data_IF_420320724842
#
_entry.id   IF_420320724842
#
_cell.length_a   1.000
_cell.length_b   1.000
_cell.length_c   1.000
_cell.angle_alpha   90.00
_cell.angle_beta   90.00
_cell.angle_gamma   90.00
#
_symmetry.space_group_name_H-M   'P 1'
#
loop_
_entity.id
_entity.type
_entity.pdbx_description
1 polymer ?
#
# COMPACT_ATOMS: atom_id res chain seq x y z
N UNK A 1 -48.54 0.00 -31.88
CA UNK A 1 -47.94 -1.00 -32.50
C UNK A 1 -47.02 -1.74 -31.05
N UNK A 2 -48.24 -2.30 -30.35
CA UNK A 2 -47.89 -2.67 -28.90
C UNK A 2 -47.25 -3.96 -29.02
N UNK A 3 -46.08 -4.58 -28.18
CA UNK A 3 -45.43 -6.30 -28.22
C UNK A 3 -45.40 -6.25 -26.79
N UNK A 4 -46.07 -6.25 -26.00
CA UNK A 4 -45.39 -6.79 -24.56
C UNK A 4 -45.34 -8.51 -24.91
N UNK A 5 -44.33 -9.31 -23.97
CA UNK A 5 -44.25 -10.06 -24.11
C UNK A 5 -43.40 -10.68 -22.57
N UNK A 6 -44.34 -10.85 -22.41
CA UNK A 6 -44.31 -11.73 -20.37
C UNK A 6 -43.19 -12.95 -20.96
N UNK A 7 -42.54 -13.62 -20.33
CA UNK A 7 -42.35 -14.79 -20.03
C UNK A 7 -41.59 -15.31 -18.87
N UNK A 8 -42.56 -15.89 -17.99
CA UNK A 8 -42.37 -16.58 -16.33
C UNK A 8 -41.51 -17.48 -16.36
N UNK A 9 -40.86 -17.59 -15.33
CA UNK A 9 -40.11 -18.04 -14.51
C UNK A 9 -39.79 -19.68 -14.86
N UNK A 10 -38.57 -19.96 -14.62
CA UNK A 10 -38.11 -21.67 -14.30
C UNK A 10 -37.12 -21.23 -13.08
N UNK A 11 -37.13 -21.15 -12.31
CA UNK A 11 -36.25 -22.05 -10.93
C UNK A 11 -35.40 -23.03 -11.22
N UNK A 12 -34.01 -22.39 -11.40
CA UNK A 12 -32.66 -23.16 -11.32
C UNK A 12 -32.00 -23.02 -9.96
N UNK A 13 -32.36 -23.95 -9.26
CA UNK A 13 -31.88 -24.26 -7.91
C UNK A 13 -29.95 -24.64 -7.95
N UNK A 14 -29.14 -23.27 -8.24
CA UNK A 14 -27.90 -23.36 -8.28
C UNK A 14 -27.76 -22.97 -6.72
N UNK A 15 -26.70 -23.46 -6.22
CA UNK A 15 -26.23 -23.47 -4.90
C UNK A 15 -25.43 -21.92 -4.77
N UNK A 16 -25.67 -20.89 -4.52
CA UNK A 16 -24.79 -19.40 -4.70
C UNK A 16 -24.43 -20.12 -3.38
N UNK A 17 -23.18 -20.61 -2.86
CA UNK A 17 -22.40 -20.72 -1.86
C UNK A 17 -21.58 -18.91 -1.69
N UNK A 18 -22.95 -18.75 -1.14
CA UNK A 18 -22.36 -16.93 -0.64
C UNK A 18 -21.46 -17.33 0.43
N UNK A 19 -20.36 -17.31 0.25
CA UNK A 19 -19.36 -16.52 1.48
C UNK A 19 -20.13 -15.46 2.65
N UNK A 20 -20.76 -15.42 3.30
CA UNK A 20 -21.13 -14.64 4.15
C UNK A 20 -19.87 -15.42 5.40
N UNK A 21 -20.00 -14.03 6.35
CA UNK A 21 -18.91 -13.71 6.97
C UNK A 21 -17.11 -13.39 6.46
N UNK A 22 -17.03 -12.32 5.77
CA UNK A 22 -15.92 -11.35 6.46
C UNK A 22 -16.77 -10.44 7.24
N UNK A 23 -17.17 -10.53 8.46
CA UNK A 23 -17.10 -9.67 9.25
C UNK A 23 -15.49 -8.94 9.33
N UNK A 24 -15.10 -8.56 9.10
CA UNK A 24 -13.72 -7.73 10.01
C UNK A 24 -14.15 -7.10 10.63
N UNK A 25 -15.25 -6.88 11.74
CA UNK A 25 -15.54 -5.78 12.82
C UNK A 25 -14.35 -5.59 13.81
N UNK A 26 -12.71 -5.55 12.86
CA UNK A 26 -11.92 -5.19 13.85
C UNK A 26 -11.13 -3.59 12.81
N UNK A 27 -12.17 -2.97 13.01
CA UNK A 27 -11.68 -1.28 13.45
C UNK A 27 -10.78 -1.16 14.50
N UNK A 28 -9.50 -1.55 14.09
CA UNK A 28 -8.96 -1.12 15.07
C UNK A 28 -8.57 0.74 14.95
N UNK A 29 -9.60 1.19 15.77
CA UNK A 29 -9.24 2.28 15.99
C UNK A 29 -9.25 2.07 17.34
N UNK A 30 -8.25 2.84 17.77
CA UNK A 30 -7.47 2.93 19.14
C UNK A 30 -8.58 3.66 20.02
N UNK A 31 -9.53 3.09 21.33
CA UNK A 31 -9.93 3.77 22.14
C UNK A 31 -8.96 4.51 23.17
N UNK A 32 -10.01 5.79 23.20
CA UNK A 32 -9.34 7.04 24.02
C UNK A 32 -8.85 5.94 25.34
N UNK A 33 -9.22 5.06 25.43
CA UNK A 33 -9.37 4.36 26.83
C UNK A 33 -7.85 3.65 26.93
N UNK A 34 -6.96 3.41 25.29
CA UNK A 34 -5.95 2.43 25.30
C UNK A 34 -4.80 3.52 25.62
N UNK A 35 -5.42 5.12 25.59
CA UNK A 35 -4.00 6.04 26.35
C UNK A 35 -4.17 6.39 27.69
N UNK A 36 -4.71 6.04 28.35
CA UNK A 36 -5.16 5.98 29.68
C UNK A 36 -5.04 4.92 30.50
N UNK A 37 -5.36 3.78 30.36
CA UNK A 37 -4.73 2.37 31.10
C UNK A 37 -3.22 2.40 31.42
N UNK A 38 -2.99 2.10 32.60
CA UNK A 38 -1.48 1.66 33.22
C UNK A 38 -1.11 0.28 32.31
N UNK A 39 -0.21 0.48 32.46
CA UNK A 39 0.45 -0.70 31.55
C UNK A 39 0.03 -2.27 32.20
N UNK A 40 -0.67 -3.08 31.35
CA UNK A 40 -0.86 -4.07 31.92
C UNK A 40 -0.13 -5.05 30.24
N UNK A 41 1.67 -5.22 30.51
CA UNK A 41 1.99 -5.50 29.73
C UNK A 41 1.90 -7.27 29.01
N UNK A 42 0.43 -7.58 28.99
CA UNK A 42 0.89 -8.71 28.98
C UNK A 42 -0.37 -9.63 27.62
N UNK A 43 -1.12 -8.83 27.17
CA UNK A 43 -2.14 -9.23 26.36
C UNK A 43 -1.61 -9.35 24.69
N UNK A 44 -0.64 -9.02 24.78
CA UNK A 44 -0.11 -8.91 23.01
C UNK A 44 1.02 -9.34 22.38
N UNK A 45 2.06 -9.73 23.71
CA UNK A 45 3.21 -11.08 23.70
C UNK A 45 2.84 -12.27 22.87
N UNK A 46 3.39 -12.07 21.66
CA UNK A 46 3.90 -13.96 20.58
C UNK A 46 3.98 -14.87 22.01
N UNK A 47 3.04 -15.46 22.37
CA UNK A 47 4.06 -17.11 23.04
C UNK A 47 4.90 -17.64 22.28
N UNK A 48 5.97 -18.05 23.32
CA UNK A 48 7.21 -18.35 22.82
C UNK A 48 7.16 -19.72 21.64
N UNK A 49 5.63 -20.38 21.67
CA UNK A 49 5.86 -21.51 20.55
C UNK A 49 5.24 -20.67 19.14
N UNK A 50 4.55 -19.55 19.40
CA UNK A 50 4.35 -18.38 17.93
C UNK A 50 5.53 -18.14 17.46
N UNK A 51 6.71 -17.49 18.32
CA UNK A 51 7.82 -17.36 17.28
C UNK A 51 8.99 -18.24 17.05
N UNK A 52 8.42 -19.17 17.60
CA UNK A 52 9.58 -20.17 16.83
C UNK A 52 9.08 -20.95 15.84
N UNK A 53 7.38 -21.15 15.48
CA UNK A 53 6.95 -21.49 14.68
C UNK A 53 6.79 -20.61 13.45
N UNK A 54 6.98 -19.32 13.77
CA UNK A 54 7.58 -18.35 12.71
C UNK A 54 8.72 -17.94 12.17
N UNK A 55 9.51 -18.47 13.16
CA UNK A 55 11.77 -18.72 12.89
C UNK A 55 11.51 -19.76 11.66
N UNK A 56 10.69 -20.71 12.20
CA UNK A 56 10.87 -22.05 11.40
C UNK A 56 10.28 -22.10 9.83
N UNK A 57 9.58 -21.11 9.91
CA UNK A 57 9.18 -20.81 8.71
C UNK A 57 9.62 -19.95 7.40
N UNK A 58 10.79 -19.12 8.45
CA UNK A 58 11.52 -18.22 8.27
C UNK A 58 12.77 -18.93 7.37
N UNK A 59 13.31 -19.86 8.00
CA UNK A 59 14.09 -21.14 8.19
C UNK A 59 14.25 -21.83 6.66
N UNK A 60 12.81 -22.26 6.58
CA UNK A 60 12.61 -23.27 5.66
C UNK A 60 12.44 -22.52 4.38
N UNK A 61 11.94 -20.99 4.08
CA UNK A 61 11.91 -20.49 3.23
C UNK A 61 13.33 -19.89 2.35
N UNK A 62 14.43 -19.79 3.35
CA UNK A 62 15.75 -19.59 3.17
C UNK A 62 16.27 -20.68 2.45
N UNK A 63 16.30 -21.57 2.88
CA UNK A 63 16.70 -23.05 2.77
C UNK A 63 15.73 -23.85 1.12
N UNK A 64 14.97 -23.46 0.86
CA UNK A 64 13.90 -23.42 0.30
C UNK A 64 14.54 -22.92 -1.52
N UNK A 65 14.99 -21.53 -0.98
CA UNK A 65 15.76 -20.49 -1.61
C UNK A 65 17.05 -20.84 -2.25
N UNK A 66 17.90 -21.08 -1.03
CA UNK A 66 18.91 -21.33 -1.30
C UNK A 66 19.43 -22.86 -2.23
N UNK A 67 18.80 -23.95 -2.00
CA UNK A 67 18.68 -25.29 -2.92
C UNK A 67 18.61 -24.83 -4.21
N UNK A 68 17.28 -24.26 -4.51
CA UNK A 68 16.70 -24.32 -5.89
C UNK A 68 17.89 -23.23 -6.73
N UNK A 69 18.23 -21.91 -5.76
CA UNK A 69 19.47 -21.59 -6.48
C UNK A 69 20.68 -22.18 -6.86
N UNK A 70 20.75 -22.92 -5.88
CA UNK A 70 22.28 -24.15 -6.13
C UNK A 70 21.57 -24.89 -7.32
N UNK A 71 20.51 -25.36 -7.55
CA UNK A 71 19.83 -26.28 -8.71
C UNK A 71 20.07 -25.53 -9.89
N UNK A 72 19.50 -24.43 -10.18
CA UNK A 72 19.48 -23.54 -11.26
C UNK A 72 21.05 -22.92 -11.59
N UNK A 73 21.90 -22.76 -10.62
CA UNK A 73 23.29 -23.08 -10.72
C UNK A 73 23.98 -24.10 -11.51
N UNK A 74 24.06 -24.95 -10.74
CA UNK A 74 24.11 -26.44 -11.14
C UNK A 74 23.76 -26.95 -12.87
N UNK A 75 22.52 -26.56 -12.90
CA UNK A 75 21.30 -26.51 -14.33
C UNK A 75 22.35 -25.43 -15.54
N UNK A 76 23.25 -24.60 -14.58
CA UNK A 76 23.44 -23.60 -15.75
C UNK A 76 24.91 -23.72 -15.74
N UNK A 77 25.90 -24.18 -15.20
CA UNK A 77 26.91 -24.75 -14.64
C UNK A 77 26.90 -26.10 -16.06
N UNK A 78 25.82 -26.89 -15.73
CA UNK A 78 25.74 -28.06 -16.63
C UNK A 78 25.74 -27.55 -18.07
N UNK A 79 25.02 -26.87 -18.15
CA UNK A 79 24.58 -26.14 -20.08
C UNK A 79 25.66 -25.61 -20.66
N UNK A 80 26.96 -25.13 -19.98
CA UNK A 80 27.91 -24.27 -20.13
C UNK A 80 29.03 -25.64 -20.57
N UNK A 81 28.94 -26.53 -19.86
CA UNK A 81 29.76 -27.23 -19.40
C UNK A 81 29.99 -28.44 -20.74
N UNK A 82 28.16 -29.11 -21.23
CA UNK A 82 28.04 -29.51 -22.55
C UNK A 82 28.35 -28.90 -23.40
N UNK A 83 29.62 -29.58 -23.81
CA UNK A 83 30.21 -29.35 -25.21
C UNK A 83 29.28 -30.13 -26.08
N UNK A 84 28.93 -29.40 -27.12
CA UNK A 84 28.63 -30.08 -28.21
C UNK A 84 29.40 -30.97 -28.67
N UNK A 85 28.91 -32.50 -28.77
CA UNK A 85 29.45 -33.45 -29.25
C UNK A 85 29.14 -33.62 -30.54
N UNK A 86 29.51 -32.50 -31.69
CA UNK A 86 30.21 -33.05 -32.91
C UNK A 86 29.84 -34.61 -33.19
N UNK A 87 28.70 -35.22 -33.40
CA UNK A 87 29.17 -36.55 -34.32
C UNK A 87 27.48 -36.67 -34.86
N UNK A 88 27.40 -37.37 -36.15
CA UNK A 88 26.05 -37.79 -36.99
C UNK A 88 25.31 -37.01 -37.70
N UNK A 89 25.47 -36.50 -38.69
CA UNK A 89 24.74 -36.71 -40.14
C UNK A 89 23.78 -35.59 -40.15
N UNK A 90 23.53 -34.46 -40.79
CA UNK A 90 23.03 -34.24 -42.18
C UNK A 90 21.79 -34.53 -42.59
N UNK A 91 20.89 -33.90 -42.48
CA UNK A 91 19.63 -33.43 -43.81
C UNK A 91 19.35 -32.22 -43.37
N UNK A 92 19.67 -31.44 -44.60
CA UNK A 92 19.68 -29.97 -44.74
C UNK A 92 18.05 -29.73 -45.03
N UNK A 93 17.67 -28.81 -44.07
CA UNK A 93 16.42 -27.98 -44.08
C UNK A 93 16.68 -26.28 -43.58
N UNK A 94 16.87 -25.83 -43.83
CA UNK A 94 16.82 -24.19 -43.82
C UNK A 94 15.76 -23.95 -43.39
N UNK A 95 15.41 -23.54 -42.17
CA UNK A 95 14.64 -22.81 -41.84
C UNK A 95 15.04 -21.18 -41.53
N UNK A 96 14.30 -20.26 -42.36
CA UNK A 96 14.37 -19.03 -42.22
C UNK A 96 14.68 -18.10 -40.85
N UNK A 97 15.45 -17.27 -40.59
CA UNK A 97 15.58 -16.16 -40.13
C UNK A 97 14.52 -15.82 -39.16
N UNK A 98 15.19 -15.55 -37.76
CA UNK A 98 14.51 -15.34 -36.55
C UNK A 98 12.84 -15.48 -35.63
N UNK A 99 13.47 -16.67 -35.09
CA UNK A 99 12.87 -17.33 -34.35
C UNK A 99 13.97 -16.95 -32.58
N UNK A 100 13.54 -15.62 -32.61
CA UNK A 100 14.21 -15.54 -30.93
C UNK A 100 12.82 -16.24 -30.05
N UNK A 101 12.98 -17.15 -29.86
CA UNK A 101 12.64 -17.40 -28.58
C UNK A 101 12.55 -16.79 -27.51
N UNK A 102 11.73 -15.91 -27.69
CA UNK A 102 10.83 -14.93 -26.01
C UNK A 102 10.08 -16.19 -25.63
N UNK A 103 10.36 -16.73 -24.49
CA UNK A 103 9.75 -16.99 -23.54
C UNK A 103 8.23 -16.46 -23.71
N UNK A 104 7.84 -16.69 -23.94
CA UNK A 104 6.09 -15.86 -24.10
C UNK A 104 6.04 -15.10 -23.01
N UNK A 105 5.44 -14.09 -22.50
CA UNK A 105 4.93 -13.39 -20.78
C UNK A 105 4.15 -14.24 -20.30
N UNK A 106 4.79 -14.50 -19.70
CA UNK A 106 2.70 -15.67 -18.81
C UNK A 106 2.27 -14.49 -18.86
N UNK A 107 2.02 -13.62 -18.89
CA UNK A 107 0.41 -12.88 -19.08
C UNK A 107 0.17 -12.17 -20.30
N UNK A 108 0.90 -12.83 -21.13
CA UNK A 108 0.82 -12.34 -22.70
C UNK A 108 -0.88 -13.30 -22.89
N UNK A 109 -2.11 -12.09 -22.94
CA UNK A 109 -3.66 -12.47 -23.05
C UNK A 109 -3.55 -13.25 -24.83
N UNK A 110 -4.15 -14.18 -24.31
CA UNK A 110 -4.65 -15.18 -25.35
C UNK A 110 -5.49 -14.14 -26.42
N UNK A 111 -4.88 -14.69 -28.03
CA UNK A 111 -5.36 -13.51 -28.70
C UNK A 111 -6.83 -13.17 -29.16
N UNK A 112 -7.28 -14.24 -28.55
CA UNK A 112 -9.00 -14.53 -28.31
C UNK A 112 -9.52 -13.69 -27.20
N UNK A 113 -8.73 -13.43 -26.43
CA UNK A 113 -9.33 -12.96 -25.41
C UNK A 113 -9.83 -11.15 -25.86
N UNK A 114 -10.75 -10.83 -25.29
CA UNK A 114 -11.87 -9.58 -25.25
C UNK A 114 -11.44 -8.84 -24.63
N UNK A 115 -10.56 -7.76 -25.11
CA UNK A 115 -9.72 -6.81 -24.61
C UNK A 115 -10.60 -5.99 -23.59
N UNK A 116 -12.36 -5.80 -24.14
CA UNK A 116 -13.33 -5.19 -23.26
C UNK A 116 -13.55 -5.96 -22.10
N UNK A 117 -13.63 -5.76 -20.82
CA UNK A 117 -14.24 -6.47 -20.44
C UNK A 117 -16.00 -6.58 -20.58
N UNK A 118 -16.95 -7.40 -20.04
CA UNK A 118 -18.32 -7.29 -20.42
C UNK A 118 -18.73 -6.25 -19.26
N UNK A 119 -19.97 -5.68 -19.91
CA UNK A 119 -20.58 -4.65 -19.86
C UNK A 119 -20.60 -4.32 -17.66
N UNK A 120 -20.46 -3.08 -17.09
CA UNK A 120 -20.52 -3.19 -15.93
C UNK A 120 -19.11 -3.80 -14.62
N UNK A 121 -18.31 -3.23 -15.43
CA UNK A 121 -16.91 -4.16 -14.54
C UNK A 121 -16.19 -2.47 -14.88
N UNK A 122 -15.15 -2.41 -13.62
CA UNK A 122 -14.50 -1.32 -13.72
C UNK A 122 -12.83 -1.63 -14.18
N UNK A 123 -12.49 -0.87 -15.28
CA UNK A 123 -11.25 -0.93 -15.98
C UNK A 123 -10.01 -0.21 -14.65
N UNK A 124 -9.02 -0.78 -14.39
CA UNK A 124 -7.94 -0.50 -13.78
C UNK A 124 -6.91 -0.04 -15.10
N UNK A 125 -6.58 0.54 -15.52
CA UNK A 125 -4.96 0.22 -16.71
C UNK A 125 -4.08 1.41 -16.24
N UNK A 126 -2.51 0.48 -15.54
CA UNK A 126 -1.69 0.76 -15.35
C UNK A 126 -0.46 0.91 -16.44
N UNK A 127 -0.54 2.31 -16.70
CA UNK A 127 0.64 2.24 -17.94
C UNK A 127 1.49 3.40 -17.44
N UNK A 128 3.08 3.50 -17.59
CA UNK A 128 3.72 4.35 -17.86
C UNK A 128 3.91 5.81 -18.88
N UNK A 129 3.25 4.70 -19.77
CA UNK A 129 2.79 6.17 -21.03
C UNK A 129 1.45 7.50 -20.73
N UNK A 130 1.04 7.09 -19.37
CA UNK A 130 0.49 7.65 -18.67
C UNK A 130 0.99 8.84 -17.76
N UNK A 131 1.37 9.76 -17.74
CA UNK A 131 2.08 10.83 -17.05
C UNK A 131 1.25 11.83 -16.56
N UNK A 132 1.06 12.43 -15.52
CA UNK A 132 2.22 11.82 -14.25
C UNK A 132 2.13 10.81 -13.67
N UNK A 133 0.26 10.43 -13.51
CA UNK A 133 0.20 9.41 -12.79
C UNK A 133 -0.35 7.63 -13.95
N UNK A 134 0.71 7.24 -13.21
CA UNK A 134 0.98 5.47 -14.11
C UNK A 134 -0.30 4.86 -13.98
N UNK A 135 -1.51 4.94 -13.36
CA UNK A 135 -2.39 4.37 -13.59
C UNK A 135 -4.22 5.15 -13.62
N UNK A 136 -4.56 4.47 -14.33
CA UNK A 136 -6.10 5.14 -14.71
C UNK A 136 -7.31 4.59 -14.45
N UNK A 137 -8.30 5.00 -13.63
CA UNK A 137 -9.51 3.70 -13.41
C UNK A 137 -10.42 4.37 -14.20
N UNK A 138 -11.27 3.22 -15.06
CA UNK A 138 -12.41 3.60 -15.85
C UNK A 138 -13.42 3.09 -15.39
N UNK A 139 -14.52 3.68 -15.38
CA UNK A 139 -15.97 3.79 -14.70
C UNK A 139 -16.86 3.93 -15.47
N UNK A 140 -17.71 1.92 -15.44
CA UNK A 140 -19.23 2.48 -16.22
C UNK A 140 -19.70 3.76 -16.18
N UNK A 141 -20.92 3.68 -17.08
CA UNK A 141 -21.64 5.11 -16.99
C UNK A 141 -22.61 4.51 -16.03
N UNK A 142 -23.26 3.90 -15.59
CA UNK A 142 -24.14 3.08 -14.42
C UNK A 142 -23.57 3.71 -13.33
N UNK A 143 -22.28 3.88 -13.19
CA UNK A 143 -21.63 4.29 -11.70
C UNK A 143 -21.29 5.75 -11.14
N UNK A 144 -22.34 6.28 -10.93
CA UNK A 144 -21.66 7.69 -10.29
C UNK A 144 -20.92 7.94 -9.34
N UNK A 145 -19.76 8.32 -8.76
CA UNK A 145 -18.68 8.26 -7.58
C UNK A 145 -19.09 9.44 -7.81
N UNK A 146 -19.31 9.77 -6.55
CA UNK A 146 -19.57 11.37 -5.47
C UNK A 146 -18.02 10.71 -4.66
N UNK A 147 -16.83 10.98 -5.46
CA UNK A 147 -15.34 11.76 -5.05
C UNK A 147 -15.89 12.65 -4.39
N UNK A 148 -16.94 12.99 -2.99
CA UNK A 148 -16.48 13.82 -2.07
C UNK A 148 -15.81 13.59 -0.85
N UNK A 149 -14.69 14.16 -1.09
CA UNK A 149 -13.27 14.06 -0.48
C UNK A 149 -14.12 14.97 1.26
N UNK A 150 -13.91 14.03 2.30
CA UNK A 150 -14.26 14.87 3.39
C UNK A 150 -13.86 16.02 3.48
N UNK A 151 -14.76 17.21 3.66
CA UNK A 151 -14.00 18.98 3.82
C UNK A 151 -14.02 18.43 4.97
N UNK A 152 -12.55 17.79 5.48
CA UNK A 152 -11.91 18.13 6.73
C UNK A 152 -11.93 19.42 7.26
N UNK A 153 -12.69 20.64 7.95
CA UNK A 153 -12.16 21.60 8.00
C UNK A 153 -10.85 22.05 8.29
N UNK A 154 -9.68 22.05 8.15
CA UNK A 154 -8.26 22.36 8.52
C UNK A 154 -8.59 22.94 9.96
N UNK A 155 -8.12 22.45 10.46
CA UNK A 155 -8.56 23.31 11.74
C UNK A 155 -7.48 24.89 12.15
N UNK A 156 -7.81 25.66 12.82
CA UNK A 156 -7.75 27.53 12.52
C UNK A 156 -6.05 27.46 12.87
N UNK A 157 -5.51 27.94 11.92
CA UNK A 157 -4.26 28.49 11.51
C UNK A 157 -3.69 29.02 13.37
N UNK A 158 -2.13 28.06 13.41
CA UNK A 158 -1.91 28.85 15.36
C UNK A 158 -1.26 29.97 15.53
N UNK A 159 -1.85 30.79 16.10
CA UNK A 159 -1.93 32.10 16.21
C UNK A 159 -0.49 32.65 16.79
N UNK A 160 0.45 33.21 15.52
CA UNK A 160 1.95 33.37 15.98
C UNK A 160 1.69 34.90 17.22
N UNK A 161 2.37 34.54 18.70
CA UNK A 161 2.24 35.10 19.36
C UNK A 161 3.83 35.62 19.26
N UNK A 162 3.55 37.56 19.23
CA UNK A 162 4.82 38.05 19.56
C UNK A 162 5.85 38.27 20.96
N UNK A 163 6.25 38.92 21.12
CA UNK A 163 7.56 38.74 22.35
C UNK A 163 6.80 39.93 23.12
N UNK A 164 6.20 39.75 24.56
CA UNK A 164 5.53 40.49 25.70
C UNK A 164 6.46 41.96 26.10
N UNK A 165 7.76 41.85 25.63
CA UNK A 165 8.95 42.93 25.91
C UNK A 165 9.14 44.19 25.23
N UNK A 166 8.96 43.29 23.94
CA UNK A 166 9.76 43.74 22.74
C UNK A 166 8.48 44.39 21.45
N UNK A 167 7.78 43.50 21.61
CA UNK A 167 6.80 43.37 20.67
C UNK A 167 6.65 43.10 19.21
N UNK A 168 8.48 43.02 19.29
CA UNK A 168 8.61 43.30 17.69
C UNK A 168 9.15 41.69 17.42
N UNK A 169 9.41 40.77 18.13
CA UNK A 169 10.19 39.76 17.06
C UNK A 169 9.05 38.83 17.98
N UNK A 170 8.61 37.39 17.02
CA UNK A 170 7.84 36.25 17.30
C UNK A 170 8.50 36.03 18.57
N UNK A 171 7.89 35.57 19.46
CA UNK A 171 8.04 34.38 20.75
C UNK A 171 9.08 32.98 20.34
N UNK A 172 9.80 32.91 21.06
CA UNK A 172 11.10 31.64 21.12
C UNK A 172 10.72 31.08 22.38
N UNK A 173 10.00 31.50 23.37
CA UNK A 173 9.74 30.50 24.11
C UNK A 173 8.83 31.42 25.53
N UNK A 174 8.68 31.03 26.34
CA UNK A 174 7.62 31.28 27.62
C UNK A 174 8.66 31.34 28.67
N UNK A 175 8.18 32.73 29.70
CA UNK A 175 9.04 32.68 30.52
C UNK A 175 8.35 31.77 31.40
N UNK A 176 9.31 30.97 32.74
CA UNK A 176 8.56 29.75 33.04
C UNK A 176 7.50 30.05 34.81
N UNK A 177 8.28 31.51 35.05
CA UNK A 177 7.26 32.10 36.19
C UNK A 177 6.32 32.75 35.83
N UNK A 178 5.60 33.21 34.62
CA UNK A 178 5.07 34.32 34.69
C UNK A 178 4.42 33.64 33.43
N UNK A 179 4.47 32.72 32.56
CA UNK A 179 4.12 32.21 31.23
C UNK A 179 3.96 33.16 30.07
N UNK A 180 4.34 34.62 30.07
CA UNK A 180 5.00 35.28 28.89
C UNK A 180 5.76 35.29 27.99
N UNK A 181 5.09 35.50 26.83
CA UNK A 181 5.90 35.40 25.37
C UNK A 181 7.16 35.88 25.21
N UNK A 182 8.01 35.87 25.12
CA UNK A 182 9.61 36.08 24.88
C UNK A 182 10.71 35.49 23.62
N UNK A 183 11.52 36.64 23.33
CA UNK A 183 12.29 36.39 21.59
C UNK A 183 13.88 36.16 22.55
N UNK A 184 14.10 36.91 23.58
CA UNK A 184 15.34 36.52 23.67
C UNK A 184 15.40 37.00 25.50
N UNK A 185 16.91 36.34 25.90
CA UNK A 185 17.20 36.04 27.43
C UNK A 185 17.65 38.03 28.02
N UNK A 186 17.59 38.59 27.36
CA UNK A 186 17.95 40.25 27.50
C UNK A 186 15.96 40.62 27.86
N UNK A 187 15.11 40.37 26.82
CA UNK A 187 13.63 40.49 27.63
C UNK A 187 13.14 39.91 28.28
N UNK A 188 13.81 38.61 28.94
CA UNK A 188 13.51 37.77 29.90
C UNK A 188 14.12 38.56 31.12
N UNK A 189 15.45 38.96 31.33
CA UNK A 189 15.79 39.75 32.07
C UNK A 189 15.49 41.14 32.20
N UNK A 190 14.63 42.33 31.41
CA UNK A 190 13.85 43.21 31.78
C UNK A 190 12.76 42.78 32.19
N UNK A 191 11.71 41.73 31.91
CA UNK A 191 10.31 41.23 32.71
C UNK A 191 10.89 40.82 33.85
N UNK A 192 12.04 40.37 34.29
CA UNK A 192 12.54 40.56 35.67
C UNK A 192 12.86 41.36 36.57
N UNK A 193 13.31 42.49 35.88
CA UNK A 193 13.23 43.78 36.41
C UNK A 193 12.16 44.64 36.83
N UNK A 194 11.11 44.91 36.07
CA UNK A 194 10.05 44.97 36.10
C UNK A 194 9.17 44.30 37.08
N UNK A 195 9.47 43.09 37.35
CA UNK A 195 8.43 42.15 38.48
C UNK A 195 8.91 42.64 39.81
N UNK A 196 9.89 43.15 40.16
CA UNK A 196 10.35 43.62 41.44
C UNK A 196 9.46 45.05 41.65
N UNK A 197 9.31 45.91 41.38
CA UNK A 197 8.58 47.07 41.60
C UNK A 197 7.12 47.00 42.22
N UNK A 198 6.17 45.80 41.69
CA UNK A 198 4.79 45.69 42.05
C UNK A 198 4.86 44.81 43.75
N UNK A 199 5.44 45.25 44.30
CA UNK A 199 5.50 44.16 45.69
C UNK A 199 5.58 44.99 47.27
#
# INVERSE_FOLDING_TARGET
MHILRRNQQTASSGLVRTRLAYQNSQSSLWSLEDLTGAPSDTANQPTAAQLEARLRRIVRRRESAKHKAEMEKMQTVEKLLRVPSSDSEDSEQFPDSNTVAVAPPKNALHPSATLDPPAGYIRLISSERFSPDTTVLALPPTIEISLAFPHLIAPPEPVRSLCSQCCLRPRRYACPKTGKPLCSLECFKALRGQSVEVS
#
